data_IF_750945698837
#
_entry.id   IF_750945698837
#
_cell.length_a   1.000
_cell.length_b   1.000
_cell.length_c   1.000
_cell.angle_alpha   90.00
_cell.angle_beta   90.00
_cell.angle_gamma   90.00
#
_symmetry.space_group_name_H-M   'P 1'
#
loop_
_entity.id
_entity.type
_entity.pdbx_description
1 polymer ?
#
# COMPACT_ATOMS: atom_id res chain seq x y z
N UNK A 1 -17.13 5.11 -10.98
CA UNK A 1 -16.13 5.54 -10.16
C UNK A 1 -14.99 4.54 -9.10
N UNK A 2 -13.76 5.48 -8.85
CA UNK A 2 -12.53 4.84 -8.53
C UNK A 2 -12.43 4.87 -7.18
N UNK A 3 -12.28 3.39 -6.40
CA UNK A 3 -11.86 3.58 -4.99
C UNK A 3 -10.68 2.97 -4.72
N UNK A 4 -9.76 3.19 -3.89
CA UNK A 4 -8.39 3.24 -3.89
C UNK A 4 -7.71 4.45 -3.83
N UNK A 5 -6.31 4.16 -3.47
CA UNK A 5 -5.43 5.43 -3.66
C UNK A 5 -5.33 5.71 -4.77
N UNK A 6 -5.46 7.07 -4.88
CA UNK A 6 -5.01 8.44 -5.29
C UNK A 6 -3.70 8.44 -6.20
N UNK A 7 -3.59 9.21 -7.12
CA UNK A 7 -1.84 9.85 -7.57
C UNK A 7 -1.27 10.55 -6.25
N UNK A 8 -2.24 11.31 -6.08
CA UNK A 8 -1.46 12.06 -4.86
C UNK A 8 -1.17 11.10 -3.52
N UNK A 9 -1.94 10.46 -3.47
CA UNK A 9 -1.78 9.42 -2.16
C UNK A 9 -0.42 8.51 -2.72
N UNK A 10 0.00 8.18 -3.97
CA UNK A 10 0.91 7.84 -3.94
C UNK A 10 2.42 8.66 -4.17
N UNK A 11 2.18 10.10 -4.44
CA UNK A 11 3.39 10.46 -4.62
C UNK A 11 3.32 11.26 -3.26
N UNK A 12 2.37 11.37 -2.05
CA UNK A 12 2.83 11.63 -0.77
C UNK A 12 3.58 10.20 -0.24
N UNK A 13 3.32 9.21 -0.33
CA UNK A 13 3.71 7.72 0.24
C UNK A 13 5.08 8.03 -0.62
N UNK A 14 5.80 8.53 -1.46
CA UNK A 14 6.85 8.63 -2.43
C UNK A 14 7.94 9.65 -2.00
N UNK A 15 7.38 10.73 -1.44
CA UNK A 15 7.64 11.41 -0.42
C UNK A 15 8.42 10.96 0.93
N UNK A 16 6.83 10.78 1.21
CA UNK A 16 7.45 9.98 2.84
C UNK A 16 8.07 9.18 2.88
N UNK A 17 8.07 7.83 1.66
CA UNK A 17 9.19 6.84 2.15
C UNK A 17 11.06 7.32 1.83
N UNK A 18 10.58 8.85 1.04
CA UNK A 18 12.24 9.50 0.45
C UNK A 18 12.75 10.02 1.26
N UNK A 19 11.88 10.66 2.09
CA UNK A 19 12.42 11.65 3.77
C UNK A 19 12.78 10.07 4.59
N UNK A 20 12.02 9.43 4.96
CA UNK A 20 12.47 8.50 5.87
C UNK A 20 13.72 8.04 5.45
N UNK A 21 13.85 6.80 4.28
CA UNK A 21 14.96 6.86 3.72
C UNK A 21 15.86 7.22 3.61
N UNK A 22 16.07 8.95 3.24
CA UNK A 22 16.93 9.32 3.33
C UNK A 22 17.74 9.90 4.61
N UNK A 23 16.58 9.95 5.40
CA UNK A 23 17.17 10.21 7.48
C UNK A 23 17.08 8.60 8.06
N UNK A 24 16.98 7.92 7.71
CA UNK A 24 17.48 6.62 8.15
C UNK A 24 18.74 6.22 7.95
N UNK A 25 19.35 6.45 6.38
CA UNK A 25 20.62 6.00 6.38
C UNK A 25 21.47 7.33 6.17
N UNK A 26 21.03 8.64 6.73
CA UNK A 26 22.14 9.57 7.46
C UNK A 26 22.04 8.90 8.85
N UNK A 27 21.17 8.30 9.70
CA UNK A 27 21.16 8.44 10.92
C UNK A 27 22.00 7.14 10.77
N UNK A 28 22.43 6.06 9.90
CA UNK A 28 22.86 5.04 10.47
C UNK A 28 24.10 4.73 11.15
N UNK A 29 25.40 5.89 10.66
CA UNK A 29 26.73 5.88 11.45
C UNK A 29 26.09 6.19 12.79
N UNK A 30 25.29 6.98 13.15
CA UNK A 30 25.49 7.20 14.73
C UNK A 30 24.57 6.61 15.61
N UNK A 31 23.61 5.12 14.90
CA UNK A 31 23.29 4.24 15.16
C UNK A 31 23.64 3.22 15.73
N UNK A 32 25.01 3.23 14.42
CA UNK A 32 26.17 2.12 14.15
C UNK A 32 26.71 1.78 15.54
N UNK A 33 27.24 3.25 15.83
CA UNK A 33 28.18 3.81 16.70
C UNK A 33 27.90 3.18 18.25
N UNK A 34 26.51 3.50 18.49
CA UNK A 34 25.78 3.50 19.57
C UNK A 34 25.33 1.89 19.76
N UNK A 35 25.27 1.09 19.12
CA UNK A 35 24.87 -0.18 18.96
C UNK A 35 26.15 -0.74 19.22
N UNK A 36 27.57 -0.55 18.63
CA UNK A 36 28.88 -1.29 19.36
C UNK A 36 29.17 -0.82 20.88
N UNK A 37 29.09 0.43 21.39
CA UNK A 37 29.53 0.73 22.58
C UNK A 37 28.51 -0.11 23.67
N UNK A 38 27.45 -0.67 23.22
CA UNK A 38 26.84 -1.03 23.94
C UNK A 38 26.66 -2.93 23.87
N UNK A 39 27.99 -3.06 22.74
CA UNK A 39 28.20 -4.60 22.55
C UNK A 39 27.04 -5.67 21.90
N UNK A 40 26.22 -5.15 21.59
CA UNK A 40 25.36 -5.62 20.41
C UNK A 40 25.59 -6.08 18.98
N UNK A 41 25.47 -7.30 19.01
CA UNK A 41 26.03 -7.82 17.79
C UNK A 41 25.47 -7.50 16.48
N UNK A 42 26.20 -6.49 15.72
CA UNK A 42 26.01 -5.63 14.43
C UNK A 42 25.48 -6.76 13.22
N UNK A 43 24.01 -6.50 12.52
CA UNK A 43 24.47 -7.74 11.36
C UNK A 43 25.67 -7.20 10.59
N UNK A 44 26.61 -7.93 10.13
CA UNK A 44 27.64 -7.56 9.31
C UNK A 44 27.43 -7.13 8.00
N UNK A 45 26.19 -6.93 6.99
CA UNK A 45 25.69 -6.33 6.19
C UNK A 45 25.55 -4.87 6.68
N UNK A 46 24.66 -4.35 7.68
CA UNK A 46 24.84 -3.22 8.02
C UNK A 46 26.24 -2.27 8.46
N UNK A 47 26.94 -3.55 9.37
CA UNK A 47 28.72 -2.84 9.42
C UNK A 47 28.95 -2.68 7.82
N UNK A 48 29.21 -3.32 6.80
CA UNK A 48 29.60 -3.11 5.23
C UNK A 48 29.08 -1.67 5.02
N UNK A 49 27.67 -1.59 5.26
CA UNK A 49 27.31 -0.35 4.76
C UNK A 49 27.84 1.16 5.58
N UNK A 50 27.86 0.47 6.75
CA UNK A 50 28.36 2.05 7.62
C UNK A 50 29.99 1.83 8.03
N UNK A 51 30.85 0.76 7.31
CA UNK A 51 32.53 1.16 7.29
C UNK A 51 32.71 2.04 6.26
N UNK A 52 31.99 2.10 4.99
CA UNK A 52 32.66 3.22 4.13
C UNK A 52 33.32 4.82 4.37
N UNK A 53 34.35 4.83 4.60
CA UNK A 53 34.72 5.93 4.91
C UNK A 53 34.92 6.83 3.79
N UNK A 54 34.62 6.67 2.60
CA UNK A 54 34.82 7.64 1.54
C UNK A 54 33.78 9.00 1.68
N UNK A 55 34.77 10.30 1.32
CA UNK A 55 33.67 11.63 1.12
C UNK A 55 32.51 11.20 0.78
N UNK A 56 32.54 10.96 -0.41
CA UNK A 56 31.63 10.29 -1.20
C UNK A 56 30.23 9.66 -1.22
N UNK A 57 30.48 8.88 0.10
CA UNK A 57 29.64 8.00 0.67
C UNK A 57 28.57 8.68 1.71
N UNK A 58 29.69 9.41 2.36
CA UNK A 58 28.68 10.91 3.59
C UNK A 58 27.65 11.45 2.60
N UNK A 59 27.57 11.75 1.34
CA UNK A 59 26.77 12.58 0.46
C UNK A 59 25.69 11.19 0.15
N UNK A 60 26.51 10.02 -0.71
CA UNK A 60 26.02 8.94 -1.53
C UNK A 60 24.63 8.32 -0.57
N UNK A 61 24.91 8.22 0.56
CA UNK A 61 23.68 7.23 2.02
C UNK A 61 23.03 8.21 1.85
N UNK A 62 22.24 9.68 1.86
CA UNK A 62 21.00 9.98 1.85
C UNK A 62 20.44 9.65 0.53
N UNK A 63 21.10 9.80 -0.13
CA UNK A 63 20.32 9.80 -2.10
C UNK A 63 20.37 8.23 -2.10
N UNK A 64 21.20 6.90 -1.97
CA UNK A 64 20.68 5.34 -1.76
C UNK A 64 19.27 5.12 -0.88
N UNK A 65 19.67 5.98 0.32
CA UNK A 65 18.44 5.85 1.00
C UNK A 65 17.10 6.38 0.40
N UNK A 66 17.06 7.70 0.07
CA UNK A 66 16.12 8.10 -0.78
C UNK A 66 15.55 7.29 -1.47
N UNK A 67 16.29 7.01 -2.82
CA UNK A 67 16.16 6.00 -3.71
C UNK A 67 15.19 4.46 -3.23
N UNK A 68 15.88 3.72 -2.38
CA UNK A 68 15.08 2.61 -1.84
C UNK A 68 14.49 3.16 -1.01
N UNK A 69 14.08 4.34 -0.46
CA UNK A 69 13.01 4.64 0.11
C UNK A 69 11.43 4.49 -0.84
N UNK A 70 11.64 5.46 -1.96
CA UNK A 70 10.54 5.98 -2.80
C UNK A 70 10.49 4.32 -3.75
N UNK A 71 11.47 3.35 -4.04
CA UNK A 71 11.13 2.10 -4.29
C UNK A 71 10.08 1.56 -3.51
N UNK A 72 10.69 1.32 -2.35
CA UNK A 72 9.33 0.70 -1.31
C UNK A 72 8.19 1.38 -1.16
N UNK A 73 8.02 2.26 -1.26
CA UNK A 73 6.65 3.25 -1.18
C UNK A 73 6.35 2.81 -2.52
N UNK A 74 6.74 2.57 -3.70
CA UNK A 74 5.92 2.38 -4.49
C UNK A 74 5.34 1.09 -5.08
N UNK A 75 6.23 0.08 -4.16
CA UNK A 75 5.89 -1.22 -4.30
C UNK A 75 4.97 -1.76 -3.11
N UNK A 76 5.02 -1.02 -2.13
CA UNK A 76 3.49 -0.92 -1.15
C UNK A 76 2.63 -0.27 -1.92
N UNK A 77 2.31 0.85 -2.86
CA UNK A 77 1.26 1.33 -3.21
C UNK A 77 0.85 0.49 -4.72
N UNK A 78 1.85 -0.07 -4.99
CA UNK A 78 1.13 -0.85 -6.54
C UNK A 78 0.18 -2.26 -5.50
N UNK A 79 0.83 -2.76 -4.41
CA UNK A 79 0.10 -3.63 -3.60
C UNK A 79 -1.23 -3.53 -3.56
N UNK A 80 -1.56 -2.67 -2.62
CA UNK A 80 -3.13 -1.86 -2.63
C UNK A 80 -4.03 -2.07 -3.74
N UNK A 81 -5.04 -2.85 -3.80
CA UNK A 81 -6.38 -3.15 -4.90
C UNK A 81 -6.90 -1.64 -6.10
N UNK A 82 -7.05 -1.38 -6.41
CA UNK A 82 -8.14 0.01 -6.65
C UNK A 82 -9.52 -0.93 -7.02
N UNK A 83 -10.42 -0.65 -7.37
CA UNK A 83 -11.90 -1.10 -7.54
C UNK A 83 -12.05 0.26 -8.46
N UNK A 84 -12.98 0.05 -9.82
CA UNK A 84 -13.47 0.58 -10.43
C UNK A 84 -15.09 -0.10 -10.68
N UNK A 85 -15.97 1.19 -10.05
CA UNK A 85 -17.44 0.36 -9.81
C UNK A 85 -17.77 1.41 -11.13
N UNK A 86 -18.66 0.29 -11.84
CA UNK A 86 -19.43 1.18 -13.04
C UNK A 86 -20.70 0.47 -12.81
N UNK A 87 -21.99 0.60 -13.53
CA UNK A 87 -23.23 0.06 -13.61
C UNK A 87 -22.88 -1.60 -14.45
N UNK A 88 -22.18 -1.88 -15.03
CA UNK A 88 -21.47 -2.90 -16.18
C UNK A 88 -20.86 -3.88 -15.04
N UNK A 89 -20.11 -3.43 -14.02
CA UNK A 89 -19.72 -4.51 -13.11
C UNK A 89 -18.45 -3.97 -12.03
N UNK A 90 -17.88 -4.89 -12.01
CA UNK A 90 -16.65 -3.89 -10.58
C UNK A 90 -15.01 -4.76 -11.28
N UNK A 91 -14.64 -3.58 -11.43
CA UNK A 91 -13.16 -3.79 -12.32
C UNK A 91 -12.13 -4.06 -11.27
N UNK A 92 -11.52 -5.28 -10.99
CA UNK A 92 -10.90 -5.36 -9.30
C UNK A 92 -9.22 -5.37 -10.39
N UNK A 93 -8.31 -4.32 -10.14
CA UNK A 93 -6.88 -4.08 -10.62
C UNK A 93 -5.94 -4.06 -9.08
N UNK A 94 -4.95 -5.20 -9.34
CA UNK A 94 -4.13 -5.56 -8.22
C UNK A 94 -2.64 -5.44 -9.10
N UNK A 95 -1.93 -4.85 -9.19
CA UNK A 95 -0.44 -4.87 -9.86
C UNK A 95 -0.42 -4.88 -11.04
N UNK A 96 -0.34 -5.64 -11.80
CA UNK A 96 -0.55 -6.61 -13.01
C UNK A 96 -1.41 -6.90 -13.10
N UNK A 97 -2.61 -7.33 -12.37
CA UNK A 97 -3.39 -8.36 -12.39
C UNK A 97 -4.93 -7.43 -12.65
N UNK A 98 -5.44 -7.72 -13.65
CA UNK A 98 -6.89 -7.32 -13.80
C UNK A 98 -8.37 -8.21 -13.93
N UNK A 99 -9.18 -8.14 -13.04
CA UNK A 99 -10.10 -9.29 -12.45
C UNK A 99 -11.54 -8.25 -12.67
N UNK A 100 -12.33 -8.84 -13.89
CA UNK A 100 -13.99 -8.06 -13.71
C UNK A 100 -14.78 -9.00 -13.41
N UNK A 101 -15.50 -8.47 -12.36
CA UNK A 101 -16.67 -8.67 -12.29
C UNK A 101 -18.05 -8.29 -12.41
N UNK A 102 -18.71 -9.22 -13.10
CA UNK A 102 -19.70 -8.73 -13.86
C UNK A 102 -20.93 -8.85 -12.64
N UNK A 103 -21.78 -7.54 -13.21
CA UNK A 103 -23.00 -7.20 -12.43
C UNK A 103 -23.92 -8.36 -11.94
N UNK A 104 -24.01 -8.90 -12.99
CA UNK A 104 -25.04 -10.27 -12.81
C UNK A 104 -24.76 -10.96 -12.38
N UNK A 105 -23.12 -11.21 -11.66
CA UNK A 105 -22.61 -12.22 -10.79
C UNK A 105 -22.91 -11.99 -9.07
N UNK A 106 -22.95 -10.49 -9.04
CA UNK A 106 -23.33 -9.72 -7.60
C UNK A 106 -24.43 -10.09 -7.12
N UNK A 107 -24.56 -10.71 -6.03
CA UNK A 107 -25.92 -11.17 -5.12
C UNK A 107 -25.80 -10.04 -3.50
N UNK A 108 -24.70 -10.33 -3.45
CA UNK A 108 -24.48 -8.78 -2.13
C UNK A 108 -23.35 -8.26 -1.87
N UNK A 109 -23.18 -7.69 -1.69
CA UNK A 109 -21.91 -6.34 -1.03
C UNK A 109 -22.28 -6.05 0.44
N UNK A 110 -20.85 -6.33 0.87
CA UNK A 110 -20.90 -5.48 2.55
C UNK A 110 -19.53 -5.32 2.84
N UNK A 111 -19.32 -4.82 4.09
CA UNK A 111 -17.98 -4.34 4.37
C UNK A 111 -17.92 -5.56 6.12
N UNK A 112 -16.78 -6.33 5.74
CA UNK A 112 -16.83 -6.62 7.17
C UNK A 112 -14.99 -6.22 7.52
N UNK A 113 -15.18 -5.22 8.45
CA UNK A 113 -14.00 -3.84 9.50
C UNK A 113 -14.08 -3.25 8.10
N UNK A 114 -12.18 -3.35 7.17
CA UNK A 114 -11.85 -2.68 6.60
C UNK A 114 -12.20 -3.12 5.15
N UNK A 115 -12.30 -4.55 5.17
CA UNK A 115 -12.40 -5.33 3.76
C UNK A 115 -14.01 -5.06 3.07
N UNK A 116 -13.62 -4.73 1.86
CA UNK A 116 -15.10 -4.97 1.26
C UNK A 116 -15.18 -6.44 1.06
N UNK A 117 -16.30 -7.10 1.31
CA UNK A 117 -16.82 -8.39 0.12
C UNK A 117 -18.07 -8.21 -0.86
N UNK A 118 -17.58 -8.93 -1.90
CA UNK A 118 -18.71 -9.11 -2.96
C UNK A 118 -18.56 -10.68 -3.24
N UNK A 119 -20.20 -10.96 -3.25
CA UNK A 119 -20.31 -12.04 -3.17
C UNK A 119 -21.73 -12.71 -4.06
N UNK A 120 -21.41 -14.12 -4.46
CA UNK A 120 -23.01 -14.31 -5.51
C UNK A 120 -23.90 -14.95 -4.85
N UNK A 121 -24.98 -14.94 -4.77
CA UNK A 121 -26.22 -15.54 -4.55
C UNK A 121 -25.96 -17.15 -3.79
N UNK A 122 -24.87 -17.67 -4.36
CA UNK A 122 -24.74 -19.06 -3.11
C UNK A 122 -23.43 -18.80 -2.09
N UNK A 123 -23.55 -17.31 -1.92
CA UNK A 123 -22.35 -17.02 -1.01
C UNK A 123 -20.63 -17.40 -1.58
N UNK A 124 -20.56 -17.48 -2.72
CA UNK A 124 -18.97 -17.67 -3.06
C UNK A 124 -18.78 -16.21 -3.19
N UNK A 125 -17.62 -16.09 -2.52
CA UNK A 125 -16.78 -14.57 -2.51
C UNK A 125 -16.17 -14.06 -3.98
N UNK A 126 -16.58 -13.21 -4.37
CA UNK A 126 -16.01 -12.42 -5.83
C UNK A 126 -15.02 -11.79 -5.51
N UNK A 127 -15.32 -11.06 -4.22
CA UNK A 127 -13.90 -10.47 -3.78
C UNK A 127 -13.80 -10.05 -2.48
N UNK A 128 -13.08 -10.49 -1.87
CA UNK A 128 -12.47 -10.26 -0.37
C UNK A 128 -11.43 -9.46 -0.06
N UNK A 129 -11.22 -8.19 0.01
CA UNK A 129 -10.42 -7.16 0.37
C UNK A 129 -9.99 -6.12 0.48
N UNK A 130 -9.19 -5.33 1.21
CA UNK A 130 -9.13 -4.22 1.90
C UNK A 130 -9.79 -3.04 0.58
N UNK A 131 -10.62 -2.03 1.06
CA UNK A 131 -10.79 -0.83 0.44
C UNK A 131 -10.53 0.41 1.29
N UNK A 132 -9.73 1.19 0.54
CA UNK A 132 -9.43 2.64 0.51
C UNK A 132 -10.98 3.53 0.64
N UNK A 133 -11.13 4.04 1.59
CA UNK A 133 -12.37 4.96 1.49
C UNK A 133 -13.34 5.22 2.77
N UNK A 134 -13.94 5.85 3.67
CA UNK A 134 -14.94 5.72 4.63
C UNK A 134 -16.41 5.25 3.84
N UNK A 135 -16.32 4.42 4.96
CA UNK A 135 -18.25 4.00 4.73
C UNK A 135 -19.08 3.98 3.95
N UNK A 136 -19.26 4.94 4.56
CA UNK A 136 -20.65 5.78 3.59
C UNK A 136 -20.23 6.33 2.01
N UNK A 137 -18.74 6.61 1.75
CA UNK A 137 -18.36 7.07 0.68
C UNK A 137 -18.53 5.60 -0.32
N UNK A 138 -17.61 4.26 0.19
CA UNK A 138 -17.76 3.39 -0.42
C UNK A 138 -19.31 2.41 -0.40
N UNK A 139 -19.97 2.64 0.41
CA UNK A 139 -21.26 2.04 0.26
C UNK A 139 -22.20 2.91 -0.84
N UNK A 140 -21.83 4.43 -1.06
CA UNK A 140 -22.65 5.22 -1.66
C UNK A 140 -22.35 5.17 -2.92
N UNK A 141 -21.15 4.46 -3.41
CA UNK A 141 -20.22 3.98 -4.38
C UNK A 141 -21.29 3.15 -4.69
N UNK A 142 -21.98 2.01 -4.47
CA UNK A 142 -22.22 0.72 -5.00
C UNK A 142 -23.89 1.20 -4.89
N UNK A 143 -24.70 1.51 -4.10
CA UNK A 143 -26.08 1.80 -3.96
C UNK A 143 -26.47 3.03 -5.09
N UNK A 144 -25.87 3.67 -5.20
CA UNK A 144 -25.98 4.81 -6.13
C UNK A 144 -25.56 4.23 -7.49
N UNK A 145 -25.37 2.52 -7.74
CA UNK A 145 -25.16 2.39 -9.25
C UNK A 145 -26.02 0.87 -9.03
N UNK A 146 -27.14 0.82 -8.07
CA UNK A 146 -27.75 -0.37 -7.68
C UNK A 146 -26.99 -1.96 -7.51
N UNK A 147 -26.45 -1.49 -6.69
CA UNK A 147 -25.64 -3.11 -6.36
C UNK A 147 -26.52 -2.90 -5.00
N UNK A 148 -26.61 -4.14 -4.64
CA UNK A 148 -27.22 -4.84 -3.78
C UNK A 148 -26.53 -4.68 -2.57
N UNK A 149 -26.37 -3.57 -1.52
CA UNK A 149 -25.66 -3.49 0.01
C UNK A 149 -26.03 -3.93 0.82
N UNK A 150 -25.70 -4.69 1.93
CA UNK A 150 -26.06 -5.95 2.84
C UNK A 150 -25.51 -4.70 3.64
N UNK A 151 -26.42 -4.63 4.89
CA UNK A 151 -25.83 -3.83 5.80
C UNK A 151 -25.65 -5.13 6.78
N UNK A 152 -24.42 -4.62 7.60
CA UNK A 152 -23.92 -5.66 8.94
C UNK A 152 -24.60 -4.94 9.99
N UNK A 153 -25.29 -6.07 10.58
CA UNK A 153 -26.45 -5.95 12.07
C UNK A 153 -25.37 -6.09 12.99
#
# INVERSE_FOLDING_TARGET
>A
MRLGMTGADTAFLAVLGAVLGAGAAALLPIAARWVEERGVPFPGILQLLASFDSDWLVWGRPVIGLVVGVIAALLISRAEPVLHVSDEGVLVEKGDSRRRIRREDVAGVYRDGKKLVIETEQGRRLYDGDVEGKRDLVRATFVDRGYPWENED
#
